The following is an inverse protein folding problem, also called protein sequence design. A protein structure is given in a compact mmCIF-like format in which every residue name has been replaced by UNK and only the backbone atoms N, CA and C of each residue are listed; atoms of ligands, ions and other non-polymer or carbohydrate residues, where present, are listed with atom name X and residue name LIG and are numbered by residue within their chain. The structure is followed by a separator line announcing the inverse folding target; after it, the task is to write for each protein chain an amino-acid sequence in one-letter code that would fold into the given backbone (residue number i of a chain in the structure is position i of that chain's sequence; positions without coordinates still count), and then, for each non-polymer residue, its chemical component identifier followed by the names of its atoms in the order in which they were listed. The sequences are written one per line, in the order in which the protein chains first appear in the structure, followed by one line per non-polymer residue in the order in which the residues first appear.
data_IF_196635179320
#
_entry.id   IF_196635179320
#
_cell.length_a   1.000
_cell.length_b   1.000
_cell.length_c   1.000
_cell.angle_alpha   90.00
_cell.angle_beta   90.00
_cell.angle_gamma   90.00
#
_symmetry.space_group_name_H-M   'P 1'
#
loop_
_entity.id
_entity.type
_entity.pdbx_description
1 polymer ?
#
# COMPACT_ATOMS: atom_id res chain seq x y z
N UNK A 1 -3.26 -6.09 21.10
CA UNK A 1 -4.52 -5.11 20.14
C UNK A 1 -3.36 -4.85 19.22
N UNK A 2 -3.27 -5.06 18.16
CA UNK A 2 -2.45 -4.17 16.76
C UNK A 2 -3.35 -3.37 16.27
N UNK A 3 -2.32 -1.88 16.54
CA UNK A 3 -2.60 -0.83 15.75
C UNK A 3 -3.01 -0.71 13.95
N UNK A 4 -3.07 -1.79 14.00
CA UNK A 4 -2.91 -1.43 12.44
C UNK A 4 -4.54 -1.85 11.90
N UNK A 5 -4.75 -1.08 10.69
CA UNK A 5 -6.27 -0.60 9.89
C UNK A 5 -6.53 -2.30 9.46
N UNK A 6 -7.67 -2.52 9.57
CA UNK A 6 -8.32 -3.76 9.63
C UNK A 6 -8.93 -3.71 8.07
N UNK A 7 -8.15 -4.50 7.26
CA UNK A 7 -8.50 -4.30 5.82
C UNK A 7 -9.97 -4.90 5.30
N UNK A 8 -10.10 -6.18 5.98
CA UNK A 8 -11.66 -6.64 5.71
C UNK A 8 -12.89 -5.59 6.33
N UNK A 9 -12.68 -4.37 7.13
CA UNK A 9 -13.17 -3.66 7.33
C UNK A 9 -13.78 -2.40 6.61
N UNK A 10 -12.79 -2.16 5.31
CA UNK A 10 -13.31 -1.52 4.40
C UNK A 10 -13.38 -2.04 3.13
N UNK A 11 -14.76 -1.52 2.54
CA UNK A 11 -15.31 -1.92 1.65
C UNK A 11 -14.97 -1.40 0.51
N UNK A 12 -14.75 -1.98 -0.69
CA UNK A 12 -13.81 -1.55 -2.03
C UNK A 12 -14.61 -0.13 -2.64
N UNK A 13 -15.50 0.32 -2.17
CA UNK A 13 -16.10 1.26 -2.60
C UNK A 13 -15.69 2.87 -1.38
N UNK A 14 -15.55 2.15 -0.22
CA UNK A 14 -14.90 3.21 0.30
C UNK A 14 -13.86 3.44 0.63
N UNK A 15 -12.72 2.54 -0.42
CA UNK A 15 -11.72 2.64 0.12
C UNK A 15 -11.33 3.19 -1.34
N UNK A 16 -12.09 3.64 -2.82
CA UNK A 16 -11.78 4.08 -3.71
C UNK A 16 -12.47 5.53 -3.58
N UNK A 17 -12.90 5.91 -2.75
CA UNK A 17 -13.63 7.57 -2.46
C UNK A 17 -12.10 7.57 -1.30
N UNK A 18 -11.99 6.88 -0.51
CA UNK A 18 -10.11 7.06 0.00
C UNK A 18 -9.13 7.66 -1.17
N UNK A 19 -9.23 6.99 -1.95
CA UNK A 19 -8.00 6.99 -2.88
C UNK A 19 -8.59 8.30 -3.75
N UNK A 20 -9.68 8.53 -4.07
CA UNK A 20 -9.56 9.94 -4.52
C UNK A 20 -10.02 11.12 -3.86
N UNK A 21 -10.17 11.12 -2.94
CA UNK A 21 -10.23 12.44 -1.76
C UNK A 21 -8.08 12.42 -0.74
N UNK A 22 -8.10 11.24 -0.94
CA UNK A 22 -6.76 11.19 -0.18
C UNK A 22 -5.36 11.77 -1.04
N UNK A 23 -4.70 12.43 0.00
CA UNK A 23 -3.26 13.09 -0.83
C UNK A 23 -2.39 11.57 -0.77
N UNK A 24 -2.07 12.02 -2.41
CA UNK A 24 -0.66 10.55 -2.81
C UNK A 24 0.56 11.40 -3.20
N UNK A 25 1.36 10.64 -3.35
CA UNK A 25 2.52 11.23 -3.18
C UNK A 25 3.07 10.87 -4.97
N UNK A 26 3.64 11.71 -6.11
CA UNK A 26 3.76 11.89 -7.14
C UNK A 26 3.52 10.33 -7.87
N UNK A 27 4.78 9.62 -7.23
CA UNK A 27 4.93 8.05 -7.83
C UNK A 27 3.71 7.02 -7.42
N UNK A 28 3.05 8.04 -6.77
CA UNK A 28 1.05 7.08 -6.44
C UNK A 28 -0.05 7.45 -7.04
N UNK A 29 0.14 8.91 -8.35
CA UNK A 29 -0.94 9.75 -8.83
C UNK A 29 -1.37 8.76 -9.53
N UNK A 30 -0.58 7.41 -10.57
CA UNK A 30 -1.48 7.01 -11.22
C UNK A 30 -2.64 6.11 -10.85
N UNK A 31 -3.15 5.82 -9.64
CA UNK A 31 -4.19 5.22 -8.82
C UNK A 31 -5.11 6.27 -8.72
N UNK A 32 -4.91 7.34 -9.64
CA UNK A 32 -6.29 8.77 -9.65
C UNK A 32 -6.58 8.14 -10.67
N UNK A 33 -6.14 8.03 -11.56
CA UNK A 33 -6.27 7.55 -13.16
C UNK A 33 -7.05 6.22 -13.23
N UNK A 34 -8.51 6.67 -13.87
CA UNK A 34 -9.49 5.85 -14.14
C UNK A 34 -10.16 5.06 -12.89
N UNK A 35 -10.36 5.60 -11.86
CA UNK A 35 -10.33 4.78 -10.93
C UNK A 35 -11.84 4.10 -10.51
N UNK A 36 -12.97 5.05 -11.34
CA UNK A 36 -14.43 4.46 -11.53
C UNK A 36 -14.18 2.80 -12.21
N UNK A 37 -13.68 3.49 -13.51
CA UNK A 37 -13.58 1.98 -14.26
C UNK A 37 -12.40 0.89 -13.68
N UNK A 38 -11.65 1.00 -13.55
CA UNK A 38 -10.65 0.08 -12.71
C UNK A 38 -11.36 -0.68 -11.70
N UNK A 39 -11.97 0.45 -10.85
CA UNK A 39 -12.64 -0.39 -9.38
C UNK A 39 -13.67 -1.25 -9.82
N UNK A 40 -14.51 -0.77 -10.96
CA UNK A 40 -15.71 -1.76 -11.51
C UNK A 40 -15.47 -3.52 -11.87
N UNK A 41 -14.31 -3.23 -12.60
CA UNK A 41 -13.60 -4.13 -12.99
C UNK A 41 -13.35 -5.07 -11.53
N UNK A 42 -13.05 -5.20 -10.60
CA UNK A 42 -12.49 -5.35 -9.29
C UNK A 42 -14.26 -5.84 -8.52
N UNK A 43 -14.89 -5.08 -8.59
CA UNK A 43 -16.29 -5.06 -8.49
C UNK A 43 -17.11 -6.32 -8.99
N UNK A 44 -16.94 -6.24 -10.43
CA UNK A 44 -17.28 -7.30 -11.34
C UNK A 44 -16.69 -8.70 -10.96
N UNK A 45 -15.30 -8.64 -10.88
CA UNK A 45 -14.83 -9.82 -10.56
C UNK A 45 -15.12 -10.88 -8.57
N UNK A 46 -16.08 -9.92 -8.47
CA UNK A 46 -16.90 -10.58 -6.80
C UNK A 46 -15.87 -9.67 -5.65
N UNK A 47 -14.92 -8.99 -5.89
CA UNK A 47 -13.94 -8.76 -4.81
C UNK A 47 -15.02 -7.25 -3.79
N UNK A 48 -14.85 -7.53 -2.90
CA UNK A 48 -16.15 -6.96 -1.95
C UNK A 48 -15.56 -5.66 -0.81
N UNK A 49 -14.23 -6.34 -0.13
CA UNK A 49 -13.14 -5.23 0.61
C UNK A 49 -11.77 -5.44 0.07
N UNK A 50 -10.99 -4.24 0.76
CA UNK A 50 -9.62 -4.36 0.40
C UNK A 50 -8.95 -5.38 0.65
N UNK A 51 -9.06 -6.09 1.54
CA UNK A 51 -8.61 -7.20 2.14
C UNK A 51 -8.52 -8.72 0.85
N UNK A 52 -9.50 -8.93 0.13
CA UNK A 52 -10.51 -9.58 -0.83
C UNK A 52 -9.20 -8.93 -1.48
N UNK A 53 -9.28 -7.53 -2.51
CA UNK A 53 -8.18 -7.11 -2.91
C UNK A 53 -6.75 -7.54 -2.99
N UNK A 54 -6.47 -7.58 -1.99
CA UNK A 54 -4.97 -7.29 -1.88
C UNK A 54 -4.52 -9.08 -1.68
N UNK A 55 -5.61 -9.83 -1.20
CA UNK A 55 -5.02 -11.30 -1.47
C UNK A 55 -5.22 -11.45 -2.90
N UNK A 56 -5.86 -11.20 -3.59
CA UNK A 56 -6.12 -11.48 -5.14
C UNK A 56 -5.19 -10.55 -6.30
N UNK A 57 -4.46 -9.28 -5.62
CA UNK A 57 -3.37 -8.97 -6.15
C UNK A 57 -1.65 -9.57 -6.14
N UNK A 58 -2.20 -10.18 -5.01
CA UNK A 58 -0.89 -11.52 -4.53
C UNK A 58 -1.18 -12.71 -5.51
N UNK A 59 -1.65 -13.19 -5.82
CA UNK A 59 -1.86 -14.05 -5.89
C UNK A 59 -1.61 -14.07 -7.70
N UNK A 60 -0.04 -14.17 -8.44
CA UNK A 60 0.39 -14.24 -9.47
C UNK A 60 -0.43 -14.88 -10.53
N UNK A 61 -1.50 -15.65 -10.10
CA UNK A 61 -2.57 -16.29 -11.19
C UNK A 61 -3.57 -15.33 -11.63
N UNK A 62 -4.30 -14.95 -10.78
CA UNK A 62 -4.85 -13.57 -10.52
C UNK A 62 -4.53 -12.32 -11.46
N UNK A 63 -3.77 -11.79 -10.76
CA UNK A 63 -2.68 -10.85 -10.89
C UNK A 63 -2.73 -10.30 -12.78
N UNK A 64 -1.94 -11.75 -13.37
CA UNK A 64 -1.79 -12.18 -14.73
C UNK A 64 -3.55 -11.85 -15.85
N UNK A 65 -4.82 -12.06 -14.52
CA UNK A 65 -5.81 -11.99 -15.20
C UNK A 65 -5.88 -10.87 -15.45
N UNK A 66 -5.84 -9.74 -14.47
CA UNK A 66 -6.31 -8.67 -14.37
C UNK A 66 -5.38 -7.55 -15.46
N UNK A 67 -4.18 -7.84 -15.21
CA UNK A 67 -2.81 -7.25 -16.45
C UNK A 67 -3.27 -7.65 -17.85
N UNK A 68 -3.66 -8.65 -18.24
CA UNK A 68 -4.55 -8.70 -19.34
C UNK A 68 -5.37 -8.04 -19.88
N UNK A 69 -6.20 -7.73 -18.96
CA UNK A 69 -7.49 -6.52 -18.89
C UNK A 69 -6.70 -5.06 -20.03
N UNK A 70 -7.35 -4.50 -21.31
CA UNK A 70 -6.34 -3.36 -21.66
C UNK A 70 -6.62 -2.01 -20.90
N UNK A 71 -7.79 -1.92 -19.98
CA UNK A 71 -7.81 -0.85 -18.78
C UNK A 71 -6.59 -1.10 -17.61
N UNK A 72 -5.77 -1.97 -17.45
CA UNK A 72 -5.32 -2.13 -16.47
C UNK A 72 -3.66 -2.48 -16.76
N UNK A 73 -2.99 -2.16 -16.19
CA UNK A 73 -1.71 -2.06 -16.48
C UNK A 73 -1.08 -2.77 -15.09
N UNK A 74 -0.25 -3.84 -15.60
CA UNK A 74 1.35 -4.19 -14.83
C UNK A 74 1.25 -3.06 -13.18
N UNK A 75 2.17 -1.98 -14.16
CA UNK A 75 2.65 -0.74 -13.03
C UNK A 75 1.16 -0.12 -12.19
N UNK A 76 -0.09 -0.36 -12.48
CA UNK A 76 -1.14 0.20 -11.94
C UNK A 76 -1.19 -0.80 -10.66
N UNK A 77 -1.44 -2.11 -10.91
CA UNK A 77 -1.91 -3.18 -10.13
C UNK A 77 -0.22 -3.47 -8.55
N UNK A 78 0.77 -3.11 -9.41
CA UNK A 78 1.84 -3.07 -8.82
C UNK A 78 1.94 -1.99 -7.95
N UNK A 79 1.69 -1.04 -7.96
CA UNK A 79 1.57 0.27 -7.71
C UNK A 79 0.44 0.17 -6.51
N UNK A 80 -0.77 -0.48 -6.67
CA UNK A 80 -1.71 -0.44 -6.03
C UNK A 80 -2.23 -1.80 -4.72
N UNK A 81 -1.35 -2.48 -5.25
CA UNK A 81 -0.47 -3.53 -4.01
C UNK A 81 0.46 -2.91 -2.71
N UNK A 82 1.36 -2.37 -3.41
CA UNK A 82 2.33 -1.53 -2.56
C UNK A 82 2.03 -0.48 -1.66
N UNK A 83 0.72 0.57 -2.38
CA UNK A 83 -0.40 1.01 -1.32
C UNK A 83 -1.10 0.47 -0.35
N UNK A 84 -1.38 -0.33 -0.90
CA UNK A 84 -2.31 -1.26 0.39
C UNK A 84 -1.42 -1.89 1.58
N UNK A 85 -0.39 -2.75 0.68
CA UNK A 85 0.86 -3.06 1.71
C UNK A 85 1.00 -2.13 2.63
N UNK A 86 1.21 -0.65 2.34
CA UNK A 86 1.70 0.36 3.07
C UNK A 86 1.22 0.77 4.37
N UNK A 87 -0.78 0.18 4.45
CA UNK A 87 -1.02 0.32 5.42
C UNK A 87 -0.93 -0.84 6.57
N UNK A 88 -0.61 -1.47 6.51
CA UNK A 88 -0.08 -2.91 7.24
C UNK A 88 1.54 -3.15 7.37
N UNK A 89 2.15 -1.91 8.08
CA UNK A 89 3.54 -1.92 7.94
C UNK A 89 4.35 -3.79 9.01
N UNK A 90 4.90 -4.21 8.86
CA UNK A 90 5.30 -5.09 9.01
C UNK A 90 5.80 -4.61 11.14
N UNK A 91 6.03 -5.44 12.08
CA UNK A 91 5.90 -5.21 13.45
C UNK A 91 7.52 -5.58 13.10
N UNK A 92 8.46 -4.40 13.57
CA UNK A 92 9.60 -4.81 13.82
C UNK A 92 9.90 -4.91 15.69
N UNK A 93 10.92 -5.44 15.87
CA UNK A 93 10.77 -6.14 17.22
C UNK A 93 11.75 -5.14 17.73
N UNK A 94 11.62 -4.58 18.94
CA UNK A 94 12.46 -3.14 19.57
C UNK A 94 14.23 -3.94 19.40
N UNK A 95 14.31 -5.09 19.74
CA UNK A 95 15.25 -5.93 19.69
C UNK A 95 16.08 -6.16 18.47
N UNK A 96 15.34 -5.80 17.42
CA UNK A 96 16.12 -5.39 15.76
C UNK A 96 16.67 -4.13 15.81
N UNK A 97 15.91 -3.08 16.88
CA UNK A 97 16.52 -1.19 16.26
C UNK A 97 17.94 -2.02 16.20
N UNK A 98 18.30 -0.88 15.41
CA UNK A 98 20.07 -0.74 15.87
C UNK A 98 19.98 0.10 16.92
N UNK A 99 20.76 -0.13 18.08
CA UNK A 99 21.13 0.78 18.40
C UNK A 99 21.55 2.11 18.33
N UNK A 100 20.71 3.10 18.63
CA UNK A 100 20.85 3.98 17.96
C UNK A 100 21.59 5.34 19.46
N UNK A 101 22.84 4.69 19.79
CA UNK A 101 23.69 5.67 20.13
C UNK A 101 24.55 6.27 19.02
N UNK A 102 24.51 6.91 18.56
CA UNK A 102 25.99 7.82 17.96
C UNK A 102 27.28 7.52 19.23
N UNK A 103 27.89 6.85 18.69
CA UNK A 103 29.27 7.12 19.08
C UNK A 103 29.71 8.51 19.85
N UNK A 104 29.24 9.09 20.70
CA UNK A 104 29.40 10.43 21.32
C UNK A 104 31.10 10.60 21.13
N UNK A 105 31.64 10.75 19.77
CA UNK A 105 33.34 11.36 19.87
C UNK A 105 32.94 12.21 21.00
N UNK A 106 33.41 12.35 21.88
CA UNK A 106 33.70 14.00 22.64
C UNK A 106 34.39 14.96 21.64
N UNK A 107 33.62 15.96 21.18
CA UNK A 107 33.94 16.76 20.43
C UNK A 107 33.92 18.15 21.56
N UNK A 108 34.62 18.01 22.48
CA UNK A 108 35.34 19.00 23.50
C UNK A 108 36.41 18.84 23.61
N UNK A 109 37.26 18.84 22.66
CA UNK A 109 38.98 19.78 23.01
C UNK A 109 38.07 21.67 22.61
N UNK A 110 38.30 21.80 23.62
CA UNK A 110 38.19 22.97 23.55
C UNK A 110 39.89 23.84 23.00
N UNK A 111 39.97 24.53 22.11
CA UNK A 111 41.02 25.71 21.49
C UNK A 111 41.65 26.27 22.78
N UNK A 112 42.60 25.72 23.20
CA UNK A 112 43.87 26.72 24.03
C UNK A 112 45.01 26.83 23.03
#
# INVERSE_FOLDING_TARGET
MGYYLDLGSIGLDNYKEQLRNGYLIPSRLLLKENLDERFSIFRDAGIKNVFELQKALRNKTIFSQFSAEASMSEEFLTVLLREINSLQPKPNKIKELPAFLPKLSPCWNRRE
#
